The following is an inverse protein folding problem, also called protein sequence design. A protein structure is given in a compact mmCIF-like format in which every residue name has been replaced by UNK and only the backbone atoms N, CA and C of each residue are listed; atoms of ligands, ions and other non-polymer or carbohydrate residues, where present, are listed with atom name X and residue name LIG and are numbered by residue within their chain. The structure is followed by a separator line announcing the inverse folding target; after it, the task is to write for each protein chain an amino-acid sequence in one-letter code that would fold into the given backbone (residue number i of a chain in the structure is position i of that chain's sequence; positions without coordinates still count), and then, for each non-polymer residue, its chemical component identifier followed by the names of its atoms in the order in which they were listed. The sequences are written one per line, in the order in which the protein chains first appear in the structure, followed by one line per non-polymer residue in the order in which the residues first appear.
data_IF_390438092953
#
_entry.id   IF_390438092953
#
_cell.length_a   1.000
_cell.length_b   1.000
_cell.length_c   1.000
_cell.angle_alpha   90.00
_cell.angle_beta   90.00
_cell.angle_gamma   90.00
#
_symmetry.space_group_name_H-M   'P 1'
#
loop_
_entity.id
_entity.type
_entity.pdbx_description
1 polymer ?
#
# COMPACT_ATOMS: atom_id res chain seq x y z
N UNK A 1 -3.94 -11.83 6.97
CA UNK A 1 -3.30 -13.12 6.73
C UNK A 1 -3.70 -14.61 7.33
N UNK A 2 -5.42 -14.61 7.46
CA UNK A 2 -5.85 -15.90 7.27
C UNK A 2 -6.69 -16.08 5.71
N UNK A 3 -7.67 -14.68 5.52
CA UNK A 3 -7.88 -14.84 4.06
C UNK A 3 -6.95 -15.18 2.87
N UNK A 4 -6.32 -15.09 2.91
CA UNK A 4 -4.93 -14.92 1.36
C UNK A 4 -5.01 -16.75 2.11
N UNK A 5 -5.26 -17.03 3.29
CA UNK A 5 -4.83 -18.80 3.13
C UNK A 5 -6.46 -19.66 2.61
N UNK A 6 -7.12 -19.16 3.24
CA UNK A 6 -8.33 -19.59 2.38
C UNK A 6 -8.50 -19.11 1.07
N UNK A 7 -8.04 -18.21 0.10
CA UNK A 7 -8.48 -18.00 -1.33
C UNK A 7 -7.61 -19.07 -1.76
N UNK A 8 -6.59 -19.49 -1.07
CA UNK A 8 -5.59 -19.84 -2.35
C UNK A 8 -6.11 -21.64 -1.96
N UNK A 9 -6.83 -22.27 -1.13
CA UNK A 9 -7.63 -23.26 -0.91
C UNK A 9 -8.60 -23.57 -1.72
N UNK A 10 -9.18 -22.29 -2.28
CA UNK A 10 -9.81 -22.62 -3.40
C UNK A 10 -10.07 -21.89 -4.72
N UNK A 11 -8.37 -21.91 -4.85
CA UNK A 11 -7.93 -21.74 -6.32
C UNK A 11 -7.06 -23.29 -6.43
N UNK A 12 -6.48 -23.85 -5.71
CA UNK A 12 -5.96 -25.35 -5.91
C UNK A 12 -6.88 -26.19 -6.36
N UNK A 13 -8.42 -25.98 -6.54
CA UNK A 13 -9.64 -27.04 -7.24
C UNK A 13 -9.67 -26.50 -8.57
N UNK A 14 -8.88 -25.03 -9.04
CA UNK A 14 -9.01 -25.20 -10.72
C UNK A 14 -7.50 -25.23 -11.51
N UNK A 15 -6.25 -25.54 -10.77
CA UNK A 15 -5.28 -26.18 -11.18
C UNK A 15 -5.43 -27.47 -11.53
N UNK A 16 -5.03 -27.74 -12.62
CA UNK A 16 -4.92 -29.46 -13.35
C UNK A 16 -3.22 -29.66 -12.01
N UNK A 17 -3.65 -31.28 -11.89
CA UNK A 17 -2.44 -31.76 -10.74
C UNK A 17 -1.02 -31.47 -11.40
N UNK A 18 -1.18 -31.54 -12.47
CA UNK A 18 0.65 -31.02 -13.24
C UNK A 18 1.05 -29.93 -12.65
N UNK A 19 0.59 -28.82 -12.82
CA UNK A 19 0.73 -27.26 -12.36
C UNK A 19 0.96 -26.81 -11.45
N UNK A 20 0.28 -27.87 -9.99
CA UNK A 20 -0.09 -27.66 -8.74
C UNK A 20 1.16 -26.97 -8.21
N UNK A 21 2.57 -27.54 -8.33
CA UNK A 21 3.81 -26.96 -8.00
C UNK A 21 3.90 -25.79 -8.09
N UNK A 22 3.97 -25.14 -9.38
CA UNK A 22 4.28 -24.04 -10.15
C UNK A 22 3.65 -23.34 -9.44
N UNK A 23 2.02 -22.85 -9.51
CA UNK A 23 0.75 -22.48 -8.70
C UNK A 23 1.46 -22.42 -7.42
N UNK A 24 1.46 -23.34 -6.27
CA UNK A 24 2.39 -22.96 -5.05
C UNK A 24 3.47 -22.28 -5.06
N UNK A 25 4.62 -22.07 -6.30
CA UNK A 25 5.90 -21.00 -6.09
C UNK A 25 5.02 -19.84 -6.34
N UNK A 26 4.73 -20.06 -7.22
CA UNK A 26 4.06 -18.55 -7.76
C UNK A 26 3.19 -17.75 -6.51
N UNK A 27 2.51 -18.72 -5.92
CA UNK A 27 1.44 -17.94 -4.49
C UNK A 27 2.35 -17.96 -3.29
N UNK A 28 3.90 -18.68 -2.65
CA UNK A 28 4.57 -18.22 -2.23
C UNK A 28 5.60 -16.78 -2.01
N UNK A 29 5.91 -16.37 -3.59
CA UNK A 29 6.32 -15.82 -4.36
C UNK A 29 5.38 -14.16 -4.11
N UNK A 30 4.25 -14.57 -4.23
CA UNK A 30 3.28 -13.48 -4.46
C UNK A 30 3.35 -13.26 -2.36
N UNK A 31 3.00 -14.09 -1.43
CA UNK A 31 3.00 -13.74 -0.39
C UNK A 31 4.82 -12.86 0.15
N UNK A 32 5.89 -13.52 -0.45
CA UNK A 32 6.71 -12.52 0.19
C UNK A 32 6.69 -11.35 -0.52
N UNK A 33 6.69 -11.30 -2.07
CA UNK A 33 6.64 -9.76 -2.27
C UNK A 33 5.45 -8.51 -1.33
N UNK A 34 4.15 -9.28 -1.26
CA UNK A 34 3.07 -8.48 -0.44
C UNK A 34 4.04 -8.36 0.65
N UNK A 35 4.33 -9.11 1.92
CA UNK A 35 5.15 -8.68 2.96
C UNK A 35 5.94 -8.32 2.67
N UNK A 36 6.99 -7.66 1.84
CA UNK A 36 8.03 -7.06 1.72
C UNK A 36 7.46 -5.62 1.20
N UNK A 37 5.99 -5.74 0.56
CA UNK A 37 5.81 -3.95 -0.10
C UNK A 37 4.73 -3.29 1.27
N UNK A 38 4.00 -4.46 2.47
CA UNK A 38 3.67 -3.65 3.27
C UNK A 38 4.60 -3.34 4.22
N UNK A 39 5.56 -3.97 4.21
CA UNK A 39 6.79 -3.43 5.24
C UNK A 39 7.58 -2.46 4.76
N UNK A 40 7.85 -2.05 3.76
CA UNK A 40 8.45 -1.22 2.88
C UNK A 40 7.20 0.35 3.52
N UNK A 41 5.68 0.20 3.16
CA UNK A 41 5.20 0.86 3.43
C UNK A 41 4.74 1.21 4.57
N UNK A 42 5.01 0.91 5.24
CA UNK A 42 4.75 1.69 6.80
C UNK A 42 5.95 2.08 7.39
N UNK A 43 7.28 1.65 6.78
CA UNK A 43 8.60 2.59 6.94
C UNK A 43 8.38 4.05 6.32
N UNK A 44 7.66 3.80 5.19
CA UNK A 44 7.92 5.08 4.05
C UNK A 44 6.34 6.13 4.87
N UNK A 45 5.36 6.02 5.39
CA UNK A 45 4.42 6.50 6.22
C UNK A 45 4.76 6.97 7.52
N UNK A 46 6.05 6.03 7.90
CA UNK A 46 6.94 7.01 9.37
C UNK A 46 7.27 7.77 9.17
N UNK A 47 8.41 7.87 7.83
CA UNK A 47 9.06 9.14 7.43
C UNK A 47 8.23 10.05 6.71
N UNK A 48 7.60 9.92 5.87
CA UNK A 48 6.22 10.74 5.02
C UNK A 48 5.89 11.35 6.88
N UNK A 49 5.16 11.06 7.16
CA UNK A 49 4.69 11.70 8.58
C UNK A 49 5.44 12.71 9.08
N UNK A 50 6.18 12.05 9.85
CA UNK A 50 7.66 12.44 10.54
C UNK A 50 8.49 13.80 9.59
N UNK A 51 8.88 13.48 8.68
CA UNK A 51 9.17 15.02 7.76
C UNK A 51 7.81 15.75 7.81
N UNK A 52 6.52 15.39 7.56
CA UNK A 52 5.42 16.89 7.69
C UNK A 52 5.28 17.06 8.85
N UNK A 53 5.33 16.60 9.85
CA UNK A 53 4.95 16.88 11.83
C UNK A 53 6.25 17.92 11.59
N UNK A 54 7.14 17.40 11.04
CA UNK A 54 8.73 18.57 11.96
C UNK A 54 8.67 19.50 10.90
N UNK A 55 8.11 19.43 9.59
CA UNK A 55 8.32 20.43 8.88
C UNK A 55 7.28 21.36 9.11
N UNK A 56 6.04 21.10 9.54
CA UNK A 56 4.95 22.09 10.04
C UNK A 56 5.26 22.57 11.21
N UNK A 57 5.76 21.94 12.38
CA UNK A 57 6.17 22.09 13.84
C UNK A 57 7.31 23.26 13.49
N UNK A 58 8.01 23.30 12.54
CA UNK A 58 8.96 24.64 12.40
C UNK A 58 8.43 25.33 11.96
N UNK A 59 7.79 25.54 11.25
CA UNK A 59 7.29 26.46 10.56
C UNK A 59 5.48 27.49 11.94
N UNK A 60 5.49 26.98 12.40
CA UNK A 60 4.81 26.90 14.00
C UNK A 60 3.33 27.02 13.40
N UNK A 61 2.89 25.93 12.50
CA UNK A 61 1.50 25.84 12.23
C UNK A 61 0.84 24.72 13.32
N UNK A 62 0.21 25.58 13.79
CA UNK A 62 -1.17 24.93 14.81
C UNK A 62 -1.22 23.20 13.86
N UNK A 63 -1.88 22.17 14.57
CA UNK A 63 -1.84 20.89 14.39
C UNK A 63 -0.96 20.28 13.31
N UNK A 64 0.63 20.59 13.80
CA UNK A 64 1.45 19.88 12.86
C UNK A 64 1.37 18.71 12.96
N UNK A 65 1.46 18.19 14.65
CA UNK A 65 1.41 16.47 14.84
C UNK A 65 0.63 16.22 14.21
N UNK A 66 -1.14 16.57 14.49
CA UNK A 66 -2.27 15.83 14.10
C UNK A 66 -1.81 15.54 12.26
N UNK A 67 -1.75 16.46 11.13
CA UNK A 67 -1.15 16.76 10.23
C UNK A 67 -0.39 15.75 9.73
N UNK A 68 1.04 15.86 10.47
CA UNK A 68 1.88 14.56 10.18
C UNK A 68 1.55 13.13 10.53
N UNK A 69 0.35 12.83 11.52
CA UNK A 69 -0.01 11.66 11.73
C UNK A 69 -0.84 11.29 10.44
N UNK A 70 -2.15 12.29 10.32
CA UNK A 70 -2.82 11.77 9.32
C UNK A 70 -2.13 11.73 7.73
N UNK A 71 -1.18 12.52 7.62
CA UNK A 71 -0.48 12.25 5.83
C UNK A 71 0.28 10.75 6.04
N UNK A 72 0.96 10.37 7.25
CA UNK A 72 1.57 9.53 7.16
C UNK A 72 0.63 8.28 7.10
N UNK A 73 -0.53 7.88 7.78
CA UNK A 73 -1.40 7.33 7.49
C UNK A 73 -2.02 7.33 5.89
N UNK A 74 -2.87 8.22 5.61
CA UNK A 74 -3.08 8.31 4.23
C UNK A 74 -1.95 8.06 2.93
N UNK A 75 -0.99 8.14 3.40
CA UNK A 75 0.37 7.77 2.83
C UNK A 75 0.32 6.31 2.17
N UNK A 76 -0.40 5.63 3.03
CA UNK A 76 -0.26 4.22 3.54
C UNK A 76 -1.17 4.12 1.76
N UNK A 77 -2.05 3.50 1.59
CA UNK A 77 -3.34 3.72 0.19
C UNK A 77 -2.02 3.88 -0.89
N UNK A 78 -1.94 3.35 -1.77
CA UNK A 78 -1.07 3.78 -2.64
C UNK A 78 -2.18 3.93 -4.25
N UNK A 79 -1.87 4.72 -5.25
CA UNK A 79 -2.72 5.16 -5.96
C UNK A 79 -3.36 6.42 -5.86
N UNK A 80 -3.69 7.02 -4.68
CA UNK A 80 -4.46 7.84 -4.24
C UNK A 80 -4.04 8.81 -5.31
N UNK A 81 -2.86 9.19 -5.12
CA UNK A 81 -1.91 10.27 -6.04
C UNK A 81 -2.34 10.26 -7.69
N UNK A 82 -1.93 8.81 -7.67
CA UNK A 82 -1.96 8.70 -9.59
C UNK A 82 -3.72 9.16 -9.65
N UNK A 83 -4.43 8.43 -9.19
CA UNK A 83 -6.10 8.77 -9.00
C UNK A 83 -6.20 9.97 -9.59
N UNK A 84 -6.10 10.88 -8.36
CA UNK A 84 -6.44 12.60 -8.34
C UNK A 84 -5.67 12.93 -9.35
N UNK A 85 -4.19 13.00 -9.96
CA UNK A 85 -4.16 13.12 -10.98
C UNK A 85 -4.41 13.08 -11.87
N UNK A 86 -5.35 11.71 -12.47
CA UNK A 86 -6.12 11.68 -13.75
C UNK A 86 -7.35 12.51 -14.18
N UNK A 87 -7.98 12.15 -12.61
CA UNK A 87 -9.31 13.37 -12.11
C UNK A 87 -9.11 15.12 -12.63
N UNK A 88 -8.17 15.18 -11.93
CA UNK A 88 -7.61 16.32 -12.38
C UNK A 88 -7.27 16.80 -13.81
N UNK A 89 -6.42 16.36 -14.44
CA UNK A 89 -6.20 16.14 -15.73
C UNK A 89 -7.42 15.98 -16.92
N UNK A 90 -7.93 15.04 -16.71
CA UNK A 90 -9.06 15.37 -17.21
C UNK A 90 -10.16 16.15 -17.26
N UNK A 91 -10.50 17.09 -15.86
CA UNK A 91 -10.93 18.01 -15.74
C UNK A 91 -10.33 19.54 -16.34
N UNK A 92 -8.93 19.82 -16.01
CA UNK A 92 -8.77 20.54 -17.07
C UNK A 92 -8.14 20.21 -18.89
N UNK A 93 -8.12 19.04 -19.29
CA UNK A 93 -8.19 18.62 -20.91
C UNK A 93 -9.60 18.92 -21.05
N UNK A 94 -10.63 18.68 -20.42
CA UNK A 94 -12.11 19.19 -20.93
C UNK A 94 -12.32 20.77 -20.82
#
# INVERSE_FOLDING_TARGET
MRDIVVFKENLYIFVSRENKKEFKEVLEEIDHIVSGFIRGRIIVCFIVGTLIGTGLYFLNLKFALIIGIVSGVFNFIPYLGPIVGVILALIFAL
#
